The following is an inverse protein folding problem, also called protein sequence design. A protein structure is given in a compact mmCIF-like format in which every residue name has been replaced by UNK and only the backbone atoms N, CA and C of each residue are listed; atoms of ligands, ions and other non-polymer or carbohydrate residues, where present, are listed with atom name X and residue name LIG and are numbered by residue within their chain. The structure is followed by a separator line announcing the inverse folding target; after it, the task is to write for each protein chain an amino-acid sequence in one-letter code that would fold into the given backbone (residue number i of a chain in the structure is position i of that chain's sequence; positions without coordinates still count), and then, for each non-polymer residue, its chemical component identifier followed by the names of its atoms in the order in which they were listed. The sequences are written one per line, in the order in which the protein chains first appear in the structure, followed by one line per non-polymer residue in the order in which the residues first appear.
data_IF_741299910379
#
_entry.id   IF_741299910379
#
_cell.length_a   1.000
_cell.length_b   1.000
_cell.length_c   1.000
_cell.angle_alpha   90.00
_cell.angle_beta   90.00
_cell.angle_gamma   90.00
#
_symmetry.space_group_name_H-M   'P 1'
#
loop_
_entity.id
_entity.type
_entity.pdbx_description
1 polymer ?
#
# COMPACT_ATOMS: atom_id res chain seq x y z
N UNK A 1 -1.04 -52.66 44.56
CA UNK A 1 -1.72 -51.16 44.91
C UNK A 1 -1.11 -50.28 43.23
N UNK A 2 -1.29 -49.83 42.21
CA UNK A 2 -0.19 -49.67 41.18
C UNK A 2 -1.09 -47.85 40.97
N UNK A 3 -0.59 -47.22 41.21
CA UNK A 3 -0.89 -45.44 40.93
C UNK A 3 0.44 -44.75 40.54
N UNK A 4 0.85 -45.12 39.28
CA UNK A 4 1.85 -43.98 38.51
C UNK A 4 1.24 -42.43 38.69
N UNK A 5 2.63 -41.72 38.29
CA UNK A 5 2.19 -40.21 38.04
C UNK A 5 1.54 -40.14 36.71
N UNK A 6 0.78 -38.63 36.82
CA UNK A 6 -0.01 -38.30 35.33
C UNK A 6 0.11 -37.58 34.50
N UNK A 7 0.37 -38.50 33.30
CA UNK A 7 1.12 -37.95 31.89
C UNK A 7 0.42 -37.00 31.66
N UNK A 8 -1.21 -36.38 31.94
CA UNK A 8 -1.51 -35.76 31.50
C UNK A 8 -1.40 -34.39 31.43
N UNK A 9 -0.18 -33.68 31.83
CA UNK A 9 0.38 -32.38 32.43
C UNK A 9 1.40 -31.86 30.97
N UNK A 10 1.67 -32.91 30.79
CA UNK A 10 2.86 -33.07 29.28
C UNK A 10 2.67 -32.32 28.08
N UNK A 11 1.24 -32.24 27.94
CA UNK A 11 0.70 -32.02 26.66
C UNK A 11 -0.31 -30.19 26.15
N UNK A 12 -0.08 -29.64 27.62
CA UNK A 12 -1.04 -28.79 28.16
C UNK A 12 0.35 -27.32 27.82
N UNK A 13 1.54 -27.79 28.13
CA UNK A 13 2.77 -26.94 27.58
C UNK A 13 2.98 -26.60 26.27
N UNK A 14 3.10 -27.59 25.02
CA UNK A 14 2.87 -27.32 23.80
C UNK A 14 1.89 -27.08 23.07
N UNK A 15 0.66 -27.23 23.19
CA UNK A 15 -0.54 -26.15 22.98
C UNK A 15 -0.12 -24.40 22.98
N UNK A 16 0.67 -23.98 23.93
CA UNK A 16 0.32 -22.70 24.03
C UNK A 16 1.88 -22.32 22.90
N UNK A 17 2.60 -22.49 22.69
CA UNK A 17 3.74 -22.62 22.48
C UNK A 17 3.64 -22.33 21.04
N UNK A 18 2.68 -23.28 20.31
CA UNK A 18 2.13 -22.77 18.73
C UNK A 18 1.32 -21.79 18.29
N UNK A 19 0.75 -21.43 19.44
CA UNK A 19 -0.08 -19.65 19.69
C UNK A 19 1.07 -18.44 19.46
N UNK A 20 1.91 -18.21 19.70
CA UNK A 20 2.89 -17.19 19.59
C UNK A 20 3.84 -17.18 18.24
N UNK A 21 3.53 -18.45 17.76
CA UNK A 21 4.41 -18.54 16.07
C UNK A 21 3.35 -17.95 14.88
N UNK A 22 2.17 -18.46 15.38
CA UNK A 22 0.95 -17.83 14.21
C UNK A 22 0.97 -16.35 13.73
N UNK A 23 1.05 -15.52 14.87
CA UNK A 23 0.80 -14.30 14.87
C UNK A 23 2.04 -12.93 14.34
N UNK A 24 2.81 -14.24 13.92
CA UNK A 24 4.15 -13.13 13.02
C UNK A 24 4.28 -13.37 11.75
N UNK A 25 3.21 -13.60 11.17
CA UNK A 25 3.08 -13.82 9.66
C UNK A 25 2.44 -12.26 9.17
N UNK A 26 1.86 -11.54 9.82
CA UNK A 26 1.11 -10.20 9.19
C UNK A 26 2.01 -8.81 9.38
N UNK A 27 3.57 -8.80 9.67
CA UNK A 27 4.46 -7.84 9.84
C UNK A 27 5.33 -8.15 8.16
N UNK A 28 5.25 -8.28 7.12
CA UNK A 28 6.43 -8.32 6.41
C UNK A 28 6.08 -7.82 4.99
N UNK A 29 4.95 -6.96 4.67
CA UNK A 29 4.49 -6.99 3.37
C UNK A 29 4.59 -5.11 3.45
N UNK A 30 5.53 -4.80 3.06
CA UNK A 30 5.77 -3.14 3.02
C UNK A 30 4.27 -2.41 2.65
N UNK A 31 4.52 -1.22 3.19
CA UNK A 31 3.10 -0.59 3.17
C UNK A 31 3.05 0.13 1.73
N UNK A 32 1.70 0.78 1.48
CA UNK A 32 1.64 0.69 -0.12
C UNK A 32 2.46 2.41 -0.16
N UNK A 33 2.85 2.78 0.40
CA UNK A 33 4.02 4.03 0.39
C UNK A 33 5.32 3.68 0.37
N UNK A 34 5.91 2.60 0.93
CA UNK A 34 6.85 2.10 0.76
C UNK A 34 7.05 1.64 -0.82
N UNK A 35 6.11 0.79 -0.87
CA UNK A 35 6.10 0.60 -2.23
C UNK A 35 5.94 1.78 -3.77
N UNK A 36 5.51 2.81 -3.02
CA UNK A 36 4.88 3.82 -4.08
C UNK A 36 6.90 4.29 -3.98
N UNK A 37 7.29 4.90 -3.12
CA UNK A 37 8.89 5.27 -2.78
C UNK A 37 9.74 4.19 -3.46
N UNK A 38 9.36 3.15 -3.46
CA UNK A 38 10.64 2.27 -4.14
C UNK A 38 10.14 1.97 -5.69
N UNK A 39 9.03 2.12 -6.17
CA UNK A 39 9.07 2.23 -7.46
C UNK A 39 9.63 3.86 -8.08
N UNK A 40 9.63 4.93 -7.25
CA UNK A 40 10.17 6.23 -7.26
C UNK A 40 9.67 7.10 -8.39
N UNK A 41 8.17 6.65 -8.83
CA UNK A 41 6.91 7.53 -9.12
C UNK A 41 5.60 7.55 -8.12
N UNK A 42 5.05 8.17 -8.57
CA UNK A 42 3.00 8.32 -7.88
C UNK A 42 2.59 7.79 -9.13
N UNK A 43 1.46 6.80 -9.45
CA UNK A 43 0.35 6.51 -10.24
C UNK A 43 -0.85 7.11 -10.17
N UNK A 44 -1.29 7.69 -10.84
CA UNK A 44 -2.74 8.79 -10.68
C UNK A 44 -3.78 8.17 -12.08
N UNK A 45 -4.86 7.36 -11.71
CA UNK A 45 -6.13 7.05 -11.93
C UNK A 45 -7.08 8.55 -12.44
N UNK A 46 -7.08 9.33 -13.49
CA UNK A 46 -7.78 10.32 -14.25
C UNK A 46 -8.66 9.68 -15.15
N UNK A 47 -8.81 11.11 -15.52
CA UNK A 47 -10.18 11.21 -16.70
C UNK A 47 -9.61 12.24 -17.71
N UNK A 48 -10.30 12.67 -19.19
CA UNK A 48 -9.97 13.53 -19.77
C UNK A 48 -10.76 14.77 -20.37
N UNK A 49 -12.51 14.64 -19.72
CA UNK A 49 -13.37 15.57 -19.94
C UNK A 49 -13.99 16.24 -18.87
N UNK A 50 -13.90 16.47 -17.82
CA UNK A 50 -14.29 17.04 -16.89
C UNK A 50 -13.65 18.13 -16.08
N UNK A 51 -13.47 19.43 -17.45
CA UNK A 51 -12.99 20.42 -16.94
C UNK A 51 -14.31 21.01 -15.83
N UNK A 52 -13.30 21.78 -14.75
CA UNK A 52 -11.94 22.50 -14.31
C UNK A 52 -11.11 21.37 -14.09
N UNK A 53 -11.52 20.32 -13.66
CA UNK A 53 -11.09 18.97 -12.95
C UNK A 53 -9.78 18.57 -12.93
N UNK A 54 -10.23 17.72 -14.45
CA UNK A 54 -8.87 16.55 -15.09
C UNK A 54 -9.75 17.08 -16.07
N UNK A 55 -8.80 17.67 -17.25
CA UNK A 55 -9.48 17.42 -19.19
C UNK A 55 -8.49 17.88 -20.04
N UNK A 56 -8.38 17.26 -21.27
CA UNK A 56 -7.16 17.68 -22.36
C UNK A 56 -7.46 18.79 -22.54
N UNK A 57 -6.31 19.80 -22.16
CA UNK A 57 -6.01 21.27 -23.19
C UNK A 57 -6.06 20.85 -24.73
N UNK A 58 -6.36 22.23 -25.43
CA UNK A 58 -5.53 22.13 -26.93
C UNK A 58 -4.84 21.93 -27.14
N UNK A 59 -3.55 21.35 -26.24
CA UNK A 59 -2.39 21.28 -26.63
C UNK A 59 -2.31 19.73 -26.78
N UNK A 60 -3.73 18.73 -26.29
CA UNK A 60 -3.39 17.97 -25.84
C UNK A 60 -2.97 17.09 -24.49
N UNK A 61 -2.50 17.66 -23.61
CA UNK A 61 -1.83 17.80 -22.23
C UNK A 61 -3.40 17.48 -21.45
N UNK A 62 -2.76 17.07 -20.26
CA UNK A 62 -4.31 16.72 -19.24
C UNK A 62 -3.76 18.28 -18.11
N UNK A 63 -4.51 18.71 -18.41
CA UNK A 63 -4.97 19.56 -17.10
C UNK A 63 -5.94 20.05 -16.40
N UNK A 64 -5.88 20.58 -15.06
CA UNK A 64 -7.02 21.27 -14.34
C UNK A 64 -6.70 20.77 -13.13
N UNK A 65 -7.06 20.74 -11.86
CA UNK A 65 -6.91 21.19 -10.15
C UNK A 65 -6.21 19.35 -10.26
N UNK A 66 -7.32 18.89 -10.40
CA UNK A 66 -6.65 17.37 -9.90
C UNK A 66 -5.25 16.98 -10.69
N UNK A 67 -5.00 17.11 -11.51
CA UNK A 67 -4.12 16.83 -12.54
C UNK A 67 -2.38 17.84 -11.29
N UNK A 68 -3.11 18.92 -11.13
CA UNK A 68 -2.14 19.86 -10.24
C UNK A 68 -1.92 19.61 -8.96
N UNK A 69 -3.13 18.95 -8.47
CA UNK A 69 -2.60 17.83 -6.93
C UNK A 69 -1.88 16.97 -7.22
N UNK A 70 -2.00 15.53 -8.25
CA UNK A 70 -1.48 14.97 -8.59
C UNK A 70 -0.01 15.68 -8.55
N UNK A 71 0.53 16.13 -9.30
CA UNK A 71 2.06 16.93 -9.25
C UNK A 71 2.45 17.76 -7.80
N UNK A 72 1.73 17.76 -7.09
CA UNK A 72 1.88 18.57 -5.99
C UNK A 72 2.55 17.53 -4.94
N UNK A 73 1.52 16.13 -5.02
CA UNK A 73 1.55 15.02 -4.57
C UNK A 73 3.22 14.63 -4.82
N UNK A 74 3.58 14.30 -5.95
CA UNK A 74 5.06 13.35 -6.44
C UNK A 74 5.81 14.38 -6.11
N UNK A 75 5.93 16.03 -5.93
CA UNK A 75 6.80 16.85 -5.28
C UNK A 75 7.07 16.49 -3.94
N UNK A 76 5.83 16.35 -3.50
CA UNK A 76 5.85 16.15 -2.02
C UNK A 76 6.69 14.63 -1.36
N UNK A 77 6.70 13.58 -2.66
CA UNK A 77 7.14 12.22 -2.39
C UNK A 77 8.24 12.39 -2.99
N UNK A 78 8.83 13.05 -3.76
CA UNK A 78 10.09 12.38 -5.13
C UNK A 78 11.21 13.93 -5.08
N UNK A 79 10.43 14.93 -4.26
CA UNK A 79 10.99 16.74 -4.60
C UNK A 79 11.36 16.85 -6.39
N UNK A 80 10.64 16.40 -7.32
CA UNK A 80 10.14 16.94 -8.30
C UNK A 80 8.59 16.12 -8.83
N UNK A 81 7.84 17.42 -9.17
CA UNK A 81 6.42 17.29 -10.01
C UNK A 81 6.52 16.44 -10.94
N UNK A 82 7.62 15.90 -11.66
CA UNK A 82 7.52 15.12 -12.54
C UNK A 82 7.36 14.05 -12.28
N UNK A 83 7.27 13.36 -11.10
CA UNK A 83 7.34 11.89 -10.74
C UNK A 83 5.99 11.89 -10.75
N UNK A 84 4.97 11.71 -11.73
CA UNK A 84 3.80 11.47 -11.36
C UNK A 84 3.36 10.90 -12.99
N UNK A 85 2.69 9.55 -12.73
CA UNK A 85 1.98 9.06 -14.21
C UNK A 85 0.74 9.56 -13.85
N UNK A 86 0.20 9.89 -14.89
CA UNK A 86 -1.63 10.15 -15.29
C UNK A 86 -2.10 8.29 -15.84
N UNK A 87 -2.86 7.88 -15.81
CA UNK A 87 -3.77 6.78 -16.54
C UNK A 87 -4.66 7.28 -17.18
N UNK A 88 -4.79 7.23 -17.81
CA UNK A 88 -6.46 7.95 -18.13
C UNK A 88 -7.45 6.41 -18.27
N UNK A 89 -8.36 6.25 -17.39
CA UNK A 89 -9.45 5.72 -17.50
C UNK A 89 -10.42 6.13 -18.22
N UNK A 90 -11.13 4.87 -19.12
CA UNK A 90 -12.51 5.03 -19.79
C UNK A 90 -13.40 5.42 -19.32
#
# INVERSE_FOLDING_TARGET
MHRGPSFVKACAFVLAASFTLANSAQAAEGSKLDAVLKRGNLVVGTGSTNAPWHFQGADGKLQGFDIDIGRIIAKGLFNDPSKVEFVVQS
#
